data_IF_197899978525
#
_entry.id   IF_197899978525
#
_cell.length_a   1.000
_cell.length_b   1.000
_cell.length_c   1.000
_cell.angle_alpha   90.00
_cell.angle_beta   90.00
_cell.angle_gamma   90.00
#
_symmetry.space_group_name_H-M   'P 1'
#
loop_
_entity.id
_entity.type
_entity.pdbx_description
1 polymer ?
#
# COMPACT_ATOMS: atom_id res chain seq x y z
N UNK A 1 -9.90 0.85 3.23
CA UNK A 1 -9.57 0.99 2.44
C UNK A 1 -9.70 2.64 0.97
N UNK A 2 -8.67 3.32 1.11
CA UNK A 2 -9.36 4.61 0.33
C UNK A 2 -9.35 4.73 -1.12
N UNK A 3 -8.75 3.90 -1.95
CA UNK A 3 -8.63 3.50 -3.37
C UNK A 3 -8.16 2.10 -3.49
N UNK A 4 -8.81 1.60 -4.96
CA UNK A 4 -7.92 0.29 -5.27
C UNK A 4 -8.15 0.38 -7.01
N UNK A 5 -6.55 0.61 -7.16
CA UNK A 5 -5.99 0.65 -8.97
C UNK A 5 -5.55 -0.63 -9.66
N UNK A 6 -5.93 -1.14 -10.02
CA UNK A 6 -5.21 -2.14 -11.15
C UNK A 6 -5.27 -1.58 -12.72
N UNK A 7 -3.05 -1.64 -12.99
CA UNK A 7 -3.12 -1.15 -14.39
C UNK A 7 -1.88 -1.71 -14.85
N UNK A 8 -1.54 -1.89 -16.03
CA UNK A 8 -0.70 -2.23 -16.95
C UNK A 8 0.56 -1.23 -17.09
N UNK A 9 1.92 -1.50 -17.19
CA UNK A 9 2.69 -1.06 -17.71
C UNK A 9 3.54 -1.36 -18.64
N UNK A 10 3.41 -0.77 -19.68
CA UNK A 10 4.93 -1.74 -21.00
C UNK A 10 5.77 -1.32 -21.05
N UNK A 11 6.83 -1.71 -21.50
CA UNK A 11 7.65 -1.31 -22.17
C UNK A 11 7.92 -2.45 -23.52
N UNK A 12 9.17 -1.56 -23.98
CA UNK A 12 9.22 -2.22 -25.53
C UNK A 12 9.92 -4.10 -24.92
N UNK A 13 10.58 -4.11 -23.86
CA UNK A 13 11.08 -6.14 -23.56
C UNK A 13 10.34 -6.28 -22.18
N UNK A 14 9.40 -5.59 -21.49
CA UNK A 14 9.23 -5.71 -20.57
C UNK A 14 7.75 -4.81 -20.22
N UNK A 15 7.37 -5.40 -19.22
CA UNK A 15 6.01 -4.96 -17.96
C UNK A 15 5.79 -5.30 -16.98
N UNK A 16 4.64 -4.35 -16.27
CA UNK A 16 4.36 -4.89 -14.52
C UNK A 16 2.57 -4.49 -14.79
N UNK A 17 2.25 -5.64 -14.08
CA UNK A 17 0.77 -5.32 -13.47
C UNK A 17 0.65 -4.73 -12.32
N UNK A 18 0.15 -3.83 -12.11
CA UNK A 18 -0.22 -3.47 -10.47
C UNK A 18 -1.62 -3.43 -9.96
N UNK A 19 -1.33 -4.34 -8.79
CA UNK A 19 -2.70 -3.39 -7.53
C UNK A 19 -2.29 -2.93 -6.50
N UNK A 20 -2.89 -1.54 -6.91
CA UNK A 20 -2.49 -0.69 -6.03
C UNK A 20 -3.58 -0.33 -4.78
N UNK A 21 -3.09 0.14 -3.62
CA UNK A 21 -4.16 0.58 -2.81
C UNK A 21 -3.03 1.20 -1.20
N UNK A 22 -4.38 2.31 -0.63
CA UNK A 22 -3.84 2.50 0.27
C UNK A 22 -5.02 2.22 1.76
N UNK A 23 -4.46 1.99 2.78
CA UNK A 23 -5.11 1.78 3.89
C UNK A 23 -4.61 2.05 5.19
N UNK A 24 -5.18 1.64 6.19
CA UNK A 24 -4.54 2.06 7.75
C UNK A 24 -3.92 0.31 7.37
N UNK A 25 -2.48 0.52 8.43
CA UNK A 25 -1.49 -0.30 8.64
C UNK A 25 -1.95 -1.87 9.03
N UNK A 26 -3.12 -1.70 9.59
CA UNK A 26 -3.63 -3.23 10.42
C UNK A 26 -3.96 -4.52 9.26
N UNK A 27 -4.48 -3.58 7.79
CA UNK A 27 -5.01 -4.27 6.66
C UNK A 27 -3.83 -4.91 5.99
N UNK A 28 -2.84 -4.69 6.16
CA UNK A 28 -1.88 -5.23 5.07
C UNK A 28 -2.38 -7.01 4.58
N UNK A 29 -1.99 -7.62 5.95
CA UNK A 29 -2.43 -8.97 5.31
C UNK A 29 -3.52 -9.49 4.86
N UNK A 30 -4.88 -8.60 5.62
CA UNK A 30 -6.09 -8.91 4.81
C UNK A 30 -6.15 -8.56 3.21
N UNK A 31 -5.50 -7.24 3.43
CA UNK A 31 -5.25 -7.00 1.62
C UNK A 31 -4.54 -7.96 0.67
N UNK A 32 -3.63 -8.43 1.35
CA UNK A 32 -2.79 -9.36 0.64
C UNK A 32 -3.25 -10.72 0.29
N UNK A 33 -3.84 -11.28 1.31
CA UNK A 33 -5.04 -12.04 1.40
C UNK A 33 -5.83 -12.14 0.50
N UNK A 34 -6.97 -11.17 0.53
CA UNK A 34 -7.77 -11.02 -0.27
C UNK A 34 -7.51 -10.58 -2.21
N UNK A 35 -6.77 -9.92 -2.37
CA UNK A 35 -5.77 -10.14 -3.88
C UNK A 35 -5.08 -11.67 -4.36
N UNK A 36 -4.68 -12.27 -3.42
CA UNK A 36 -4.52 -14.11 -3.70
C UNK A 36 -5.75 -14.42 -3.93
N UNK A 37 -6.70 -14.40 -3.10
CA UNK A 37 -7.86 -15.07 -3.30
C UNK A 37 -8.63 -14.99 -4.71
N UNK A 38 -8.39 -14.00 -5.16
CA UNK A 38 -9.25 -13.28 -6.15
C UNK A 38 -8.03 -14.07 -7.18
N UNK A 39 -6.94 -13.62 -7.31
CA UNK A 39 -6.44 -13.89 -8.50
C UNK A 39 -6.23 -15.58 -8.72
N UNK A 40 -6.69 -16.45 -7.61
CA UNK A 40 -6.76 -17.86 -7.33
C UNK A 40 -8.15 -18.05 -8.04
N UNK A 41 -8.57 -17.45 -7.57
CA UNK A 41 -10.09 -17.81 -8.45
C UNK A 41 -10.12 -17.00 -9.71
N UNK A 42 -9.97 -16.61 -10.55
CA UNK A 42 -9.38 -16.32 -11.28
C UNK A 42 -8.77 -17.62 -12.15
N UNK A 43 -7.69 -17.88 -11.35
CA UNK A 43 -7.12 -19.29 -12.13
C UNK A 43 -8.07 -20.70 -12.05
N UNK A 44 -8.82 -20.60 -11.17
CA UNK A 44 -9.79 -21.52 -11.00
C UNK A 44 -10.68 -21.15 -11.89
N UNK A 45 -11.12 -20.77 -12.97
CA UNK A 45 -11.82 -20.47 -13.71
C UNK A 45 -13.10 -19.52 -13.55
N UNK A 46 -12.90 -18.70 -12.13
CA UNK A 46 -13.82 -18.81 -11.42
C UNK A 46 -14.39 -17.17 -12.20
N UNK A 47 -14.32 -16.75 -13.38
CA UNK A 47 -14.34 -15.58 -14.12
C UNK A 47 -15.64 -16.40 -15.45
N UNK A 48 -16.60 -15.93 -14.92
CA UNK A 48 -17.75 -16.47 -16.20
C UNK A 48 -17.67 -15.60 -17.37
N UNK A 49 -18.26 -15.89 -18.23
CA UNK A 49 -18.65 -15.28 -19.29
C UNK A 49 -19.06 -14.00 -19.72
N UNK A 50 -20.05 -13.84 -18.94
CA UNK A 50 -20.99 -13.52 -18.43
C UNK A 50 -20.59 -11.35 -17.77
N UNK A 51 -19.50 -11.99 -16.84
CA UNK A 51 -18.46 -10.79 -16.20
C UNK A 51 -16.80 -10.79 -17.02
N UNK A 52 -16.75 -11.29 -17.73
CA UNK A 52 -15.64 -10.84 -19.12
C UNK A 52 -16.49 -9.83 -20.22
N UNK A 53 -17.71 -10.56 -20.58
CA UNK A 53 -18.30 -9.26 -21.80
C UNK A 53 -19.20 -8.20 -21.10
N UNK A 54 -19.56 -7.98 -19.04
CA UNK A 54 -19.20 -6.80 -19.19
C UNK A 54 -17.75 -6.02 -19.18
N UNK A 55 -16.80 -6.96 -18.37
CA UNK A 55 -15.51 -6.32 -19.07
C UNK A 55 -15.41 -5.58 -20.11
N UNK A 56 -15.59 -6.13 -20.86
CA UNK A 56 -15.39 -6.14 -22.61
C UNK A 56 -15.65 -5.02 -22.61
N UNK A 57 -17.63 -5.26 -22.43
CA UNK A 57 -18.20 -3.96 -22.86
C UNK A 57 -17.77 -2.37 -22.36
N UNK A 58 -17.31 -2.50 -21.32
CA UNK A 58 -16.82 -1.57 -20.12
C UNK A 58 -15.34 -0.65 -20.87
N UNK A 59 -14.34 -1.99 -21.56
CA UNK A 59 -13.82 -1.31 -21.77
C UNK A 59 -13.55 -0.83 -23.20
N UNK A 60 -14.84 -1.33 -24.23
CA UNK A 60 -14.77 -0.79 -25.92
C UNK A 60 -15.40 0.39 -25.46
N UNK A 61 -16.26 0.93 -24.34
CA UNK A 61 -17.34 2.29 -24.06
C UNK A 61 -16.29 3.18 -24.00
N UNK A 62 -15.03 2.62 -22.73
CA UNK A 62 -13.94 4.07 -22.65
C UNK A 62 -13.42 4.37 -23.10
N UNK A 63 -12.89 3.63 -24.19
CA UNK A 63 -12.01 3.81 -25.16
C UNK A 63 -13.10 4.13 -26.49
N UNK A 64 -14.10 3.90 -27.05
CA UNK A 64 -15.12 4.67 -28.00
C UNK A 64 -14.86 6.38 -27.40
N UNK A 65 -15.13 6.88 -26.02
CA UNK A 65 -15.40 7.82 -25.36
C UNK A 65 -14.11 8.56 -25.61
N UNK A 66 -12.90 8.12 -25.06
CA UNK A 66 -11.42 8.27 -25.43
C UNK A 66 -10.86 8.83 -26.92
N UNK A 67 -11.88 8.12 -27.79
CA UNK A 67 -11.45 8.71 -29.21
C UNK A 67 -12.62 9.89 -29.99
N UNK A 68 -13.44 10.50 -28.87
CA UNK A 68 -13.74 11.80 -29.00
C UNK A 68 -13.36 12.52 -28.79
N UNK A 69 -12.02 12.77 -28.46
CA UNK A 69 -11.23 13.73 -27.79
C UNK A 69 -10.19 13.83 -28.61
N UNK A 70 -9.46 14.61 -29.55
CA UNK A 70 -8.59 14.81 -30.40
C UNK A 70 -7.22 14.52 -29.69
N UNK A 71 -7.42 14.86 -28.85
CA UNK A 71 -5.89 14.98 -28.01
C UNK A 71 -5.58 13.35 -27.40
N UNK A 72 -6.48 12.89 -27.23
CA UNK A 72 -6.80 11.28 -26.16
C UNK A 72 -6.87 10.74 -28.18
N UNK A 73 -7.28 11.02 -28.51
CA UNK A 73 -6.95 10.09 -30.21
C UNK A 73 -5.81 10.15 -30.95
N UNK A 74 -4.94 11.39 -30.60
CA UNK A 74 -3.60 11.39 -31.12
C UNK A 74 -2.33 10.82 -30.31
N UNK A 75 -2.64 10.85 -29.29
CA UNK A 75 -1.70 9.91 -28.38
C UNK A 75 -2.15 9.10 -28.27
N UNK A 76 -3.28 8.05 -28.43
CA UNK A 76 -3.50 6.64 -28.19
C UNK A 76 -3.19 6.00 -30.33
N UNK A 77 -2.61 7.08 -31.24
CA UNK A 77 -2.08 6.64 -32.51
C UNK A 77 -0.91 7.07 -32.46
N UNK A 78 -0.29 7.78 -31.54
CA UNK A 78 1.46 8.02 -31.31
C UNK A 78 1.66 6.96 -30.16
N UNK A 79 1.32 6.41 -29.73
CA UNK A 79 1.82 5.18 -29.08
C UNK A 79 2.11 3.82 -30.06
N UNK A 80 1.00 4.01 -30.75
CA UNK A 80 1.34 2.83 -31.99
C UNK A 80 2.59 3.18 -32.86
N UNK A 81 2.64 4.05 -32.83
CA UNK A 81 3.62 4.83 -33.81
C UNK A 81 5.05 3.95 -33.40
N UNK A 82 5.40 4.53 -31.85
CA UNK A 82 6.85 3.29 -31.60
C UNK A 82 6.59 2.15 -31.05
N UNK A 83 5.52 0.63 -31.36
CA UNK A 83 5.52 -0.34 -31.54
C UNK A 83 5.53 -0.72 -32.96
N UNK A 84 4.45 0.23 -33.70
CA UNK A 84 4.63 -0.58 -34.91
C UNK A 84 5.86 -0.45 -35.79
N UNK A 85 6.01 -1.48 -37.11
CA UNK A 85 6.61 -1.08 -38.28
C UNK A 85 6.16 -0.17 -39.18
N UNK A 86 6.62 0.43 -39.88
CA UNK A 86 5.99 1.48 -41.09
C UNK A 86 5.05 0.75 -41.64
N UNK A 87 4.65 -0.27 -42.02
CA UNK A 87 3.89 -1.15 -43.27
C UNK A 87 3.14 -1.65 -41.98
N UNK A 88 2.88 -2.00 -40.70
CA UNK A 88 2.61 -2.31 -39.82
C UNK A 88 1.01 -1.88 -39.29
N UNK A 89 -0.50 -2.40 -39.49
CA UNK A 89 -1.34 -1.29 -39.45
C UNK A 89 -2.17 -1.20 -38.23
N UNK A 90 -2.62 0.04 -37.76
CA UNK A 90 -2.93 0.06 -36.10
C UNK A 90 -3.98 -1.32 -36.22
N UNK A 91 -3.36 -2.14 -34.74
CA UNK A 91 -4.28 -3.17 -34.62
C UNK A 91 -6.13 -2.31 -34.47
N UNK A 92 -7.35 -3.40 -34.80
CA UNK A 92 -8.51 -3.49 -34.44
C UNK A 92 -8.46 -3.58 -32.85
N UNK A 93 -8.74 -2.50 -32.04
CA UNK A 93 -8.68 -3.00 -30.58
C UNK A 93 -9.83 -3.55 -30.29
N UNK A 94 -11.11 -3.02 -30.88
CA UNK A 94 -12.50 -3.94 -30.32
C UNK A 94 -12.42 -5.10 -30.57
N UNK A 95 -12.42 -5.64 -31.69
CA UNK A 95 -11.75 -6.87 -32.53
C UNK A 95 -11.03 -7.51 -31.33
N UNK A 96 -9.93 -7.18 -31.03
CA UNK A 96 -8.72 -7.71 -30.04
C UNK A 96 -9.45 -7.90 -28.97
N UNK A 97 -10.12 -7.06 -28.21
CA UNK A 97 -10.90 -7.40 -26.85
C UNK A 97 -12.31 -7.93 -27.16
N UNK A 98 -12.70 -8.33 -28.10
CA UNK A 98 -13.63 -9.12 -28.07
C UNK A 98 -13.34 -10.90 -28.33
N UNK A 99 -12.13 -11.08 -28.98
CA UNK A 99 -11.55 -12.59 -28.60
C UNK A 99 -10.93 -12.87 -27.78
N UNK A 100 -11.32 -12.41 -26.53
CA UNK A 100 -10.77 -12.67 -24.69
C UNK A 100 -11.81 -13.56 -24.49
N UNK A 101 -11.30 -14.43 -24.24
CA UNK A 101 -12.33 -15.63 -23.29
C UNK A 101 -12.05 -15.57 -21.80
N UNK A 102 -12.38 -16.40 -20.98
CA UNK A 102 -12.50 -16.41 -19.67
C UNK A 102 -11.46 -17.70 -19.60
N UNK A 103 -11.12 -18.66 -20.31
CA UNK A 103 -9.76 -19.15 -20.03
C UNK A 103 -8.77 -18.35 -20.99
N UNK A 104 -8.62 -17.70 -21.32
CA UNK A 104 -7.70 -16.48 -21.56
C UNK A 104 -7.30 -15.89 -20.63
N UNK A 105 -8.22 -15.71 -19.95
CA UNK A 105 -7.72 -14.97 -18.47
C UNK A 105 -7.13 -15.85 -16.86
N UNK A 106 -7.36 -17.26 -17.36
CA UNK A 106 -7.29 -18.17 -15.89
C UNK A 106 -5.55 -18.49 -16.81
N UNK A 107 -5.15 -18.74 -18.56
CA UNK A 107 -3.99 -18.61 -19.13
C UNK A 107 -2.87 -17.36 -18.37
N UNK A 108 -3.55 -16.62 -18.61
CA UNK A 108 -3.09 -15.29 -18.17
C UNK A 108 -1.97 -15.24 -16.58
N UNK A 109 -3.03 -15.62 -15.72
CA UNK A 109 -2.84 -15.55 -14.62
C UNK A 109 -2.20 -16.74 -14.14
N UNK A 110 -1.76 -17.67 -14.32
CA UNK A 110 -1.25 -18.81 -14.42
C UNK A 110 -0.02 -18.47 -15.16
N UNK A 111 0.59 -17.77 -16.24
CA UNK A 111 1.74 -17.33 -16.35
C UNK A 111 2.53 -16.70 -16.39
N UNK A 112 1.88 -14.89 -15.62
CA UNK A 112 2.34 -14.16 -15.55
C UNK A 112 2.45 -13.68 -13.70
N UNK A 113 1.32 -14.13 -13.10
CA UNK A 113 1.28 -14.15 -11.96
C UNK A 113 1.54 -15.05 -10.63
N UNK A 114 2.81 -15.48 -11.09
CA UNK A 114 3.34 -16.76 -10.57
C UNK A 114 3.82 -16.23 -8.95
N UNK A 115 4.10 -16.71 -8.07
CA UNK A 115 4.54 -16.44 -6.65
C UNK A 115 6.13 -15.53 -7.22
N UNK A 116 7.03 -16.38 -7.60
CA UNK A 116 7.96 -15.57 -8.54
C UNK A 116 8.58 -14.50 -8.50
N UNK A 117 7.12 -13.79 -9.51
CA UNK A 117 7.29 -13.02 -10.49
C UNK A 117 6.52 -11.97 -9.70
N UNK A 118 5.90 -11.94 -8.39
CA UNK A 118 5.28 -10.94 -7.62
C UNK A 118 6.56 -9.84 -6.51
N UNK A 119 5.87 -8.81 -6.81
CA UNK A 119 6.69 -7.63 -6.43
C UNK A 119 5.76 -7.20 -4.82
N UNK A 120 6.34 -6.99 -3.72
CA UNK A 120 5.12 -5.90 -2.59
C UNK A 120 5.91 -4.55 -2.66
N UNK A 121 5.43 -3.51 -3.21
CA UNK A 121 6.06 -2.13 -2.37
C UNK A 121 5.12 -1.41 -0.95
N UNK A 122 5.98 -1.43 -0.12
CA UNK A 122 5.47 -0.93 1.04
C UNK A 122 5.71 0.51 1.76
N UNK A 123 4.96 1.54 1.46
CA UNK A 123 5.09 2.58 2.07
C UNK A 123 4.34 2.98 3.65
N UNK A 124 5.38 2.58 4.45
CA UNK A 124 4.75 2.59 5.91
C UNK A 124 5.36 4.03 6.32
N UNK A 125 4.54 5.35 7.25
CA UNK A 125 5.42 5.64 8.33
C UNK A 125 6.19 5.06 9.74
N UNK A 126 7.54 5.62 9.71
CA UNK A 126 8.27 4.72 10.53
C UNK A 126 7.85 5.66 12.06
N UNK A 127 7.56 6.80 12.29
CA UNK A 127 6.74 7.36 12.84
C UNK A 127 6.00 8.28 13.00
N UNK A 128 4.84 8.15 13.87
CA UNK A 128 3.83 9.06 13.97
C UNK A 128 3.94 10.14 14.91
N UNK A 129 3.02 11.30 14.47
CA UNK A 129 2.73 11.85 16.07
C UNK A 129 2.66 11.54 16.96
N UNK A 130 1.81 10.45 16.96
CA UNK A 130 0.79 9.64 18.28
C UNK A 130 2.55 9.19 19.14
N UNK A 131 3.00 8.20 18.11
CA UNK A 131 4.05 7.42 18.55
C UNK A 131 5.54 8.81 19.64
N UNK A 132 5.70 9.68 18.87
CA UNK A 132 6.33 10.31 19.26
C UNK A 132 5.67 11.30 20.80
N UNK A 133 4.89 11.79 20.18
CA UNK A 133 3.86 12.35 21.66
C UNK A 133 4.15 11.25 22.67
N UNK A 134 3.94 9.82 22.18
CA UNK A 134 3.66 8.76 23.70
C UNK A 134 5.64 8.63 23.90
N UNK A 135 6.42 8.50 23.41
CA UNK A 135 7.99 8.56 23.80
C UNK A 135 8.42 9.62 24.54
N UNK A 136 8.08 11.07 24.38
CA UNK A 136 7.78 12.34 25.28
C UNK A 136 7.71 12.20 26.29
N UNK A 137 6.10 11.64 26.51
CA UNK A 137 5.11 11.37 27.60
C UNK A 137 6.05 10.51 28.46
N UNK A 138 6.58 9.55 27.71
CA UNK A 138 7.45 8.70 29.05
C UNK A 138 8.91 9.39 29.07
N UNK A 139 9.37 9.98 28.87
CA UNK A 139 10.27 10.52 29.21
C UNK A 139 10.21 11.73 30.10
N UNK A 140 9.53 12.35 29.98
CA UNK A 140 9.16 13.45 30.97
C UNK A 140 8.67 12.63 32.57
N UNK A 141 7.76 11.64 32.29
CA UNK A 141 7.09 11.30 33.10
C UNK A 141 8.52 10.50 33.80
N UNK A 142 9.35 9.52 33.15
CA UNK A 142 10.41 8.96 34.18
C UNK A 142 11.40 10.25 34.83
N UNK A 143 11.85 11.42 34.24
CA UNK A 143 12.26 12.52 34.77
C UNK A 143 11.99 13.31 35.73
N UNK A 144 10.24 13.02 35.88
CA UNK A 144 9.09 13.84 37.32
C UNK A 144 9.48 13.01 38.21
N UNK A 145 9.48 11.51 37.99
CA UNK A 145 9.52 10.27 38.94
C UNK A 145 10.85 10.56 39.66
N UNK A 146 12.12 10.60 39.25
CA UNK A 146 13.00 10.11 39.14
C UNK A 146 13.89 11.80 40.54
N UNK A 147 13.05 13.17 39.78
CA UNK A 147 13.16 14.54 40.15
C UNK A 147 12.28 14.14 41.88
N UNK A 148 11.39 13.80 41.35
CA UNK A 148 10.36 13.58 43.32
C UNK A 148 11.08 12.31 44.14
N UNK A 149 11.62 11.38 43.57
CA UNK A 149 12.25 10.31 44.39
C UNK A 149 13.19 10.97 44.62
N UNK A 150 14.63 12.02 44.42
CA UNK A 150 15.49 12.90 44.61
C UNK A 150 15.49 13.49 46.03
N UNK A 151 13.95 13.91 45.71
CA UNK A 151 13.20 15.46 46.59
C UNK A 151 12.85 14.34 47.90
N UNK A 152 12.34 13.60 47.46
CA UNK A 152 12.15 12.86 49.18
C UNK A 152 13.34 12.50 49.60
N UNK A 153 14.00 11.77 49.45
CA UNK A 153 15.20 11.12 49.97
C UNK A 153 16.31 12.61 50.63
N UNK A 154 16.44 13.65 49.68
CA UNK A 154 16.99 14.96 50.28
C UNK A 154 16.60 15.55 51.72
N UNK A 155 15.12 15.27 51.75
CA UNK A 155 14.18 15.69 52.64
C UNK A 155 14.40 14.60 53.71
N UNK A 156 14.60 13.32 53.42
CA UNK A 156 14.88 11.95 54.37
C UNK A 156 15.87 12.09 55.23
N UNK A 157 17.31 12.63 54.38
CA UNK A 157 18.25 13.14 55.54
C UNK A 157 18.47 14.07 56.05
N UNK A 158 17.70 15.29 55.72
CA UNK A 158 17.91 16.57 56.26
C UNK A 158 16.83 16.36 57.39
N UNK A 159 16.27 15.84 58.12
CA UNK A 159 15.33 15.10 58.96
C UNK A 159 16.36 14.01 60.21
N UNK A 160 17.06 13.37 58.93
CA UNK A 160 18.03 12.34 59.98
C UNK A 160 18.81 13.73 60.86
N UNK A 161 19.37 14.55 59.84
CA UNK A 161 20.46 15.58 60.18
C UNK A 161 20.10 16.43 61.37
N UNK A 162 18.93 16.83 61.43
CA UNK A 162 17.95 17.46 62.42
C UNK A 162 17.32 16.55 63.53
N UNK A 163 17.44 15.48 63.63
CA UNK A 163 16.74 14.75 64.59
C UNK A 163 18.08 13.90 65.85
N UNK A 164 19.65 13.94 64.92
CA UNK A 164 21.07 13.72 65.75
C UNK A 164 21.56 14.99 66.04
N UNK A 165 20.94 16.11 65.68
CA UNK A 165 21.48 17.35 66.90
C UNK A 165 20.74 17.70 67.86
N UNK A 166 19.41 17.39 67.83
CA UNK A 166 18.36 17.14 69.40
C UNK A 166 19.50 16.51 70.24
N UNK A 167 20.06 15.27 70.03
CA UNK A 167 20.30 14.39 71.42
C UNK A 167 21.99 15.14 71.88
N UNK A 168 22.37 15.68 70.94
CA UNK A 168 23.80 16.19 71.78
C UNK A 168 23.68 17.60 72.68
N UNK A 169 22.85 18.28 73.12
CA UNK A 169 22.30 19.26 73.86
C UNK A 169 22.06 18.82 75.36
N UNK A 170 22.10 17.96 76.12
CA UNK A 170 21.66 17.56 77.32
C UNK A 170 22.89 16.61 78.42
N UNK A 171 24.43 16.79 77.89
CA UNK A 171 25.25 16.91 77.87
C UNK A 171 26.48 17.37 78.02
N UNK A 172 26.32 18.43 79.17
CA UNK A 172 27.54 19.35 79.21
C UNK A 172 26.79 20.55 80.23
#
# INVERSE_FOLDING_TARGET
MYGLWAYNVFFDDTGYFVISTTSDRGNKEAILSMVEEHLEGVRRGEVDAERVAEAQAALKGRWALAMEDNVERAVWLAQWSVVLSADEPVPDYQAAIDTVTPEDLSRVVETYFTPQRRYLGLHQPVATVASGARAVGIVVGLGLSTWVARQLWRRARADRKRGGATHRRLTG
#
